data_IF_354296903742
#
_entry.id   IF_354296903742
#
_cell.length_a   1.000
_cell.length_b   1.000
_cell.length_c   1.000
_cell.angle_alpha   90.00
_cell.angle_beta   90.00
_cell.angle_gamma   90.00
#
_symmetry.space_group_name_H-M   'P 1'
#
loop_
_entity.id
_entity.type
_entity.pdbx_description
1 polymer ?
#
# COMPACT_ATOMS: atom_id res chain seq x y z
N UNK A 1 9.30 5.06 -6.95
CA UNK A 1 8.23 5.15 -5.62
C UNK A 1 9.10 5.52 -4.31
N UNK A 2 8.67 6.15 -2.99
CA UNK A 2 9.76 6.25 -2.14
C UNK A 2 9.12 4.86 -1.06
N UNK A 3 9.89 4.57 -0.25
CA UNK A 3 9.97 3.70 0.80
C UNK A 3 9.30 4.02 1.50
N UNK A 4 9.13 5.03 2.19
CA UNK A 4 8.68 5.59 3.41
C UNK A 4 6.91 5.62 2.63
N UNK A 5 6.56 5.44 1.35
CA UNK A 5 5.09 5.74 1.63
C UNK A 5 4.67 4.11 1.25
N UNK A 6 5.40 2.88 1.70
CA UNK A 6 5.19 1.10 2.16
C UNK A 6 4.48 1.41 3.42
N UNK A 7 3.47 0.90 3.68
CA UNK A 7 2.89 0.85 5.07
C UNK A 7 3.05 -0.30 5.34
N UNK A 8 2.74 -0.73 6.82
CA UNK A 8 3.03 -1.21 7.59
C UNK A 8 2.47 -2.83 7.02
N UNK A 9 1.13 -2.66 6.81
CA UNK A 9 0.61 -3.77 6.01
C UNK A 9 0.73 -4.48 4.64
N UNK A 10 1.65 -3.93 3.98
CA UNK A 10 2.27 -4.30 2.58
C UNK A 10 1.57 -3.21 1.87
N UNK A 11 0.53 -2.64 1.75
CA UNK A 11 -0.13 -1.28 1.16
C UNK A 11 1.50 -0.11 0.32
N UNK A 12 1.79 -0.15 -0.66
CA UNK A 12 2.08 1.55 -1.65
C UNK A 12 1.56 2.13 -1.60
N UNK A 13 0.76 3.30 -0.48
CA UNK A 13 0.29 4.55 -0.47
C UNK A 13 0.38 4.84 -1.67
N UNK A 14 1.36 5.14 -2.79
CA UNK A 14 1.56 5.94 -3.68
C UNK A 14 0.34 5.48 -4.77
N UNK A 15 -0.63 4.50 -4.93
CA UNK A 15 -1.29 3.54 -5.17
C UNK A 15 -2.66 4.01 -5.01
N UNK A 16 -2.91 4.58 -3.40
CA UNK A 16 -3.85 4.47 -3.06
C UNK A 16 -4.80 5.94 -3.78
N UNK A 17 -6.26 5.84 -3.45
CA UNK A 17 -7.07 6.99 -3.90
C UNK A 17 -6.94 8.53 -2.99
N UNK A 18 -6.45 8.11 -1.40
CA UNK A 18 -6.84 8.81 -0.63
C UNK A 18 -5.20 9.31 -0.89
N UNK A 19 -4.19 8.89 -1.59
CA UNK A 19 -2.76 9.93 -1.43
C UNK A 19 -3.13 10.28 -2.79
N UNK A 20 -3.43 9.82 -4.30
CA UNK A 20 -3.61 10.86 -5.22
C UNK A 20 -4.27 11.56 -5.20
N UNK A 21 -5.11 11.66 -4.23
CA UNK A 21 -6.27 13.06 -4.87
C UNK A 21 -5.63 14.35 -4.77
N UNK A 22 -6.40 15.52 -5.25
CA UNK A 22 -5.44 16.77 -5.17
C UNK A 22 -6.01 17.24 -3.27
N UNK A 23 -7.48 17.39 -3.05
CA UNK A 23 -7.94 18.12 -1.86
C UNK A 23 -7.76 17.20 -0.59
N UNK A 24 -7.40 17.42 0.01
CA UNK A 24 -7.23 17.00 1.59
C UNK A 24 -6.30 15.49 1.51
N UNK A 25 -5.33 15.83 0.53
CA UNK A 25 -4.39 14.20 0.34
C UNK A 25 -3.99 13.77 1.55
N UNK A 26 -3.87 12.59 1.58
CA UNK A 26 -3.22 11.59 2.26
C UNK A 26 -1.96 11.77 2.37
N UNK A 27 -0.78 11.67 3.63
CA UNK A 27 0.67 11.33 3.06
C UNK A 27 1.23 10.28 2.92
N UNK A 28 0.22 9.39 3.42
CA UNK A 28 0.98 7.95 3.81
C UNK A 28 0.67 7.20 4.89
N UNK A 29 0.19 5.79 5.20
CA UNK A 29 0.40 5.18 6.39
C UNK A 29 1.69 4.72 7.12
N UNK A 30 2.83 5.12 6.67
CA UNK A 30 3.76 4.80 7.43
C UNK A 30 4.63 6.18 7.79
N UNK A 31 4.13 7.55 7.59
CA UNK A 31 4.23 9.06 7.43
C UNK A 31 3.29 9.67 8.77
N UNK A 32 4.14 10.72 9.15
CA UNK A 32 3.11 11.45 10.13
C UNK A 32 1.54 11.78 10.22
N UNK A 33 1.23 11.53 11.26
CA UNK A 33 -0.16 11.60 11.62
C UNK A 33 -0.48 12.63 11.07
N UNK A 34 -0.22 13.95 11.43
CA UNK A 34 -1.01 15.84 11.06
C UNK A 34 -1.89 15.39 10.28
N UNK A 35 -1.17 14.74 8.99
CA UNK A 35 -1.78 15.21 7.38
C UNK A 35 -2.56 14.11 7.11
N UNK A 36 -2.95 12.88 7.65
CA UNK A 36 -3.37 11.50 7.44
C UNK A 36 -4.71 11.66 7.62
N UNK A 37 -5.71 11.08 6.68
CA UNK A 37 -7.39 10.98 7.02
C UNK A 37 -7.47 10.18 8.37
N UNK A 38 -8.49 10.75 9.09
CA UNK A 38 -9.35 9.93 10.43
C UNK A 38 -9.23 8.57 10.37
N UNK A 39 -9.56 7.60 9.06
CA UNK A 39 -9.95 6.19 9.32
C UNK A 39 -8.73 5.53 8.99
N UNK A 40 -7.13 6.21 8.26
CA UNK A 40 -5.90 6.06 7.94
C UNK A 40 -5.10 5.96 9.76
N UNK A 41 -5.28 7.08 10.17
CA UNK A 41 -5.26 7.68 11.93
C UNK A 41 -5.58 6.36 12.90
N UNK A 42 -6.66 5.60 12.42
CA UNK A 42 -7.73 5.12 13.63
C UNK A 42 -7.43 3.29 12.96
N UNK A 43 -6.40 3.34 12.45
CA UNK A 43 -6.46 1.91 11.43
C UNK A 43 -5.53 1.17 12.15
N UNK A 44 -6.63 -0.01 12.98
CA UNK A 44 -6.04 -1.15 13.80
C UNK A 44 -4.79 -2.30 13.40
N UNK A 45 -3.98 -2.20 11.95
CA UNK A 45 -3.34 -2.73 11.82
C UNK A 45 -1.74 -1.31 11.97
N UNK A 46 -2.06 -0.46 11.56
CA UNK A 46 -1.00 0.73 11.92
C UNK A 46 -0.82 0.59 13.44
N UNK A 47 -1.98 0.76 14.11
CA UNK A 47 -1.86 0.89 15.46
C UNK A 47 -1.80 -0.50 16.26
N UNK A 48 -1.60 -1.40 15.53
CA UNK A 48 -0.91 -2.85 15.90
C UNK A 48 -0.11 -2.17 16.91
N UNK A 49 0.78 -3.14 18.24
CA UNK A 49 1.43 -3.05 19.28
C UNK A 49 2.89 -4.09 18.75
N UNK A 50 2.49 -5.18 18.05
CA UNK A 50 3.38 -6.03 17.10
C UNK A 50 4.27 -5.65 16.06
N UNK A 51 3.30 -4.06 15.38
CA UNK A 51 3.68 -3.60 14.10
C UNK A 51 5.11 -2.53 15.14
N UNK A 52 4.20 -1.58 15.99
CA UNK A 52 5.25 -0.43 16.77
C UNK A 52 6.40 -0.98 17.04
N UNK A 53 6.12 -1.95 17.63
CA UNK A 53 7.41 -2.64 18.44
C UNK A 53 8.49 -3.59 17.60
N UNK A 54 8.10 -3.87 16.53
CA UNK A 54 8.96 -4.47 14.91
C UNK A 54 10.09 -3.77 14.89
N UNK A 55 11.01 -4.60 14.50
CA UNK A 55 12.28 -4.16 14.19
C UNK A 55 12.45 -3.56 13.00
N UNK A 56 11.60 -4.03 11.77
CA UNK A 56 10.92 -3.93 10.68
C UNK A 56 10.27 -2.87 10.21
N UNK A 57 9.25 -2.12 11.07
CA UNK A 57 7.90 -2.00 11.26
C UNK A 57 6.60 -2.46 10.40
N UNK A 58 7.06 -3.36 10.02
CA UNK A 58 5.78 -4.30 9.10
C UNK A 58 5.32 -5.69 9.94
N UNK A 59 3.69 -5.71 9.36
CA UNK A 59 3.32 -7.17 10.01
C UNK A 59 3.86 -8.36 9.65
N UNK A 60 4.96 -8.83 8.79
CA UNK A 60 5.43 -9.80 8.99
C UNK A 60 6.77 -10.70 10.01
N UNK A 61 6.52 -9.24 11.25
CA UNK A 61 7.62 -10.44 12.41
C UNK A 61 6.71 -10.66 13.12
N UNK A 62 5.42 -10.21 13.23
CA UNK A 62 4.60 -10.82 14.25
C UNK A 62 4.42 -12.27 14.09
N UNK A 63 4.95 -12.64 15.28
CA UNK A 63 4.70 -14.46 15.56
C UNK A 63 2.56 -15.03 15.43
N UNK A 64 2.04 -14.44 15.16
CA UNK A 64 0.16 -14.55 14.79
C UNK A 64 0.53 -14.11 13.45
N UNK A 65 1.59 -13.73 12.48
CA UNK A 65 1.31 -13.70 10.81
C UNK A 65 1.37 -15.08 10.25
N UNK A 66 -0.01 -14.68 9.01
CA UNK A 66 -0.93 -13.98 8.94
C UNK A 66 -2.16 -13.45 9.48
N UNK A 67 -2.02 -12.85 10.31
CA UNK A 67 -3.51 -12.90 11.48
C UNK A 67 -4.49 -11.99 11.09
N UNK A 68 -5.64 -12.83 11.59
CA UNK A 68 -7.20 -12.75 11.07
C UNK A 68 -7.02 -10.95 10.00
N UNK A 69 -6.93 -9.68 11.10
CA UNK A 69 -6.82 -8.60 10.77
C UNK A 69 -6.28 -8.37 9.13
N UNK A 70 -4.94 -8.55 8.90
CA UNK A 70 -4.68 -8.85 7.66
C UNK A 70 -4.40 -9.65 6.39
N UNK A 71 -5.11 -11.00 7.09
CA UNK A 71 -6.01 -11.92 5.89
C UNK A 71 -7.39 -11.25 5.53
N UNK A 72 -8.07 -10.23 6.43
CA UNK A 72 -9.65 -9.74 5.63
C UNK A 72 -9.10 -8.74 5.40
N UNK A 73 -7.81 -7.78 5.40
CA UNK A 73 -7.57 -6.74 4.64
C UNK A 73 -7.15 -7.54 2.92
N UNK A 74 -6.40 -8.14 3.17
CA UNK A 74 -5.63 -9.20 1.99
C UNK A 74 -7.01 -9.22 1.03
N UNK A 75 -7.77 -10.28 1.18
CA UNK A 75 -8.88 -10.52 0.60
C UNK A 75 -9.94 -10.03 -0.07
N UNK A 76 -9.98 -8.98 1.01
CA UNK A 76 -10.28 -6.80 0.63
C UNK A 76 -9.90 -6.76 -0.49
N UNK A 77 -8.61 -6.77 -0.88
CA UNK A 77 -7.44 -5.95 -1.91
C UNK A 77 -7.37 -7.01 -3.06
N UNK A 78 -7.31 -8.09 -2.75
CA UNK A 78 -6.87 -9.22 -3.93
C UNK A 78 -8.69 -9.20 -4.55
N UNK A 79 -10.01 -9.40 -4.27
CA UNK A 79 -11.08 -9.17 -4.96
C UNK A 79 -11.38 -8.10 -5.37
N UNK A 80 -11.42 -6.90 -4.88
CA UNK A 80 -11.60 -5.67 -5.58
C UNK A 80 -10.23 -5.56 -6.25
N UNK A 81 -9.12 -5.45 -5.82
CA UNK A 81 -8.28 -4.59 -6.38
C UNK A 81 -7.05 -5.60 -7.18
N UNK A 82 -7.11 -6.73 -7.16
CA UNK A 82 -6.13 -7.46 -7.99
C UNK A 82 -4.89 -7.07 -7.12
N UNK A 83 -4.60 -6.80 -5.83
CA UNK A 83 -3.70 -6.72 -5.06
C UNK A 83 -3.55 -7.52 -4.35
N UNK A 84 -2.43 -8.37 -3.40
CA UNK A 84 -2.60 -8.75 -2.23
C UNK A 84 -1.14 -8.08 -1.41
N UNK A 85 -1.68 -8.08 -0.17
CA UNK A 85 -1.14 -7.51 0.74
C UNK A 85 0.24 -8.43 1.89
N UNK A 86 -0.44 -9.89 1.64
CA UNK A 86 0.38 -10.77 1.85
C UNK A 86 1.35 -10.96 0.99
N UNK A 87 1.66 -11.10 -0.30
CA UNK A 87 2.55 -10.68 -1.47
C UNK A 87 3.24 -9.99 -1.45
N UNK A 88 2.91 -8.83 -0.99
CA UNK A 88 3.82 -7.48 -0.94
C UNK A 88 4.64 -7.21 0.03
N UNK A 89 4.07 -7.98 1.33
CA UNK A 89 5.02 -8.56 2.75
C UNK A 89 5.91 -9.24 2.29
N UNK A 90 5.32 -10.48 2.07
CA UNK A 90 6.59 -11.84 1.49
C UNK A 90 7.74 -11.39 0.36
N UNK A 91 7.09 -9.88 -0.51
CA UNK A 91 8.35 -9.91 -1.17
C UNK A 91 9.29 -8.68 -0.99
N UNK A 92 8.84 -7.50 -0.05
CA UNK A 92 9.41 -7.21 1.30
C UNK A 92 10.17 -7.76 1.84
N UNK A 93 10.27 -9.08 2.52
CA UNK A 93 10.42 -10.04 3.65
C UNK A 93 12.16 -10.51 2.77
N UNK A 94 11.44 -10.75 1.47
CA UNK A 94 12.64 -12.10 0.83
C UNK A 94 13.81 -11.03 0.16
N UNK A 95 13.20 -10.00 -0.88
CA UNK A 95 13.68 -8.85 -1.64
C UNK A 95 14.42 -7.53 -0.90
N UNK A 96 13.98 -7.22 0.36
CA UNK A 96 14.02 -6.27 0.55
C UNK A 96 12.80 -4.66 -0.21
N UNK A 97 12.80 -3.48 0.86
CA UNK A 97 12.14 -2.24 0.41
C UNK A 97 12.48 -1.56 -0.83
N UNK A 98 13.75 -1.95 -1.49
CA UNK A 98 14.52 -1.52 -2.75
C UNK A 98 14.19 -2.03 -3.93
N UNK A 99 14.14 -3.48 -3.95
CA UNK A 99 13.31 -4.27 -4.96
C UNK A 99 11.88 -4.16 -5.46
N UNK A 100 11.35 -3.96 -4.29
CA UNK A 100 10.07 -4.16 -4.41
C UNK A 100 9.42 -2.56 -4.52
N UNK A 101 10.21 -1.75 -4.20
CA UNK A 101 9.34 -0.02 -5.11
C UNK A 101 10.16 -0.13 -6.07
N UNK A 102 10.90 -0.59 -6.71
CA UNK A 102 11.17 -1.15 -8.41
C UNK A 102 10.10 -1.77 -9.14
N UNK A 103 9.98 -2.86 -8.66
CA UNK A 103 8.83 -3.52 -9.22
C UNK A 103 7.55 -3.01 -9.29
N UNK A 104 7.02 -2.06 -8.36
CA UNK A 104 6.12 -1.78 -8.13
C UNK A 104 5.85 -0.65 -8.46
N UNK A 105 7.19 0.07 -9.03
CA UNK A 105 7.51 1.21 -9.98
C UNK A 105 6.78 1.06 -11.18
N UNK A 106 7.67 0.12 -11.54
CA UNK A 106 7.04 -0.59 -13.10
C UNK A 106 5.66 -1.16 -13.60
N UNK A 107 5.50 -1.84 -12.21
CA UNK A 107 3.88 -2.59 -12.45
C UNK A 107 2.57 -2.15 -12.69
N UNK A 108 3.42 -1.04 -11.91
CA UNK A 108 1.75 0.18 -11.74
C UNK A 108 1.71 1.58 -12.59
N UNK A 109 2.76 1.46 -13.74
CA UNK A 109 2.99 2.34 -14.53
C UNK A 109 1.97 2.47 -15.79
N UNK A 110 1.10 3.21 -16.10
CA UNK A 110 0.62 3.80 -17.07
C UNK A 110 0.84 3.33 -18.52
N UNK A 111 0.53 2.58 -19.26
CA UNK A 111 1.67 1.84 -20.52
C UNK A 111 0.99 3.07 -21.67
N UNK A 112 0.38 4.00 -21.61
CA UNK A 112 0.20 5.42 -22.47
C UNK A 112 1.00 6.12 -22.02
N UNK A 113 1.09 6.68 -20.75
CA UNK A 113 1.78 7.88 -20.30
C UNK A 113 2.47 8.07 -19.37
N UNK A 114 3.01 6.64 -19.00
CA UNK A 114 3.95 6.40 -18.07
C UNK A 114 3.45 6.69 -16.13
N UNK A 115 2.35 7.50 -15.80
CA UNK A 115 1.82 7.54 -14.63
C UNK A 115 1.53 6.68 -14.13
N UNK A 116 1.86 7.41 -12.45
CA UNK A 116 1.27 5.72 -11.63
C UNK A 116 0.06 6.19 -11.74
N UNK A 117 -0.71 4.69 -11.88
CA UNK A 117 -2.09 4.56 -11.92
C UNK A 117 -2.40 4.30 -10.24
N UNK A 118 -4.13 4.39 -9.54
CA UNK A 118 -4.81 4.28 -9.08
C UNK A 118 -5.19 2.88 -8.51
N UNK A 119 -4.72 2.28 -7.47
CA UNK A 119 -5.24 0.71 -7.40
C UNK A 119 -6.71 0.88 -7.78
N UNK A 120 -7.68 1.77 -6.95
CA UNK A 120 -8.86 2.04 -6.88
C UNK A 120 -9.84 2.51 -7.68
N UNK A 121 -9.18 2.79 -9.23
CA UNK A 121 -9.94 3.39 -10.43
C UNK A 121 -9.22 1.85 -11.16
N UNK A 122 -10.19 2.43 -12.51
CA UNK A 122 -10.03 1.47 -13.51
C UNK A 122 -9.71 1.88 -14.89
N UNK A 123 -9.29 3.56 -14.79
CA UNK A 123 -8.41 4.63 -15.83
C UNK A 123 -7.55 5.65 -15.26
N UNK A 124 -7.06 6.01 -15.67
CA UNK A 124 -5.75 6.84 -15.53
C UNK A 124 -6.17 7.93 -15.24
N UNK A 125 -5.79 8.47 -14.33
CA UNK A 125 -6.07 9.78 -13.98
C UNK A 125 -5.31 11.16 -14.52
N UNK A 126 -3.94 10.66 -15.16
CA UNK A 126 -3.71 11.69 -16.50
C UNK A 126 -4.25 11.61 -17.86
N UNK A 127 -4.31 10.40 -18.63
CA UNK A 127 -4.58 10.11 -19.69
C UNK A 127 -6.04 9.38 -19.84
N UNK A 128 -6.84 9.24 -18.76
CA UNK A 128 -7.88 7.88 -19.27
C UNK A 128 -7.53 6.85 -19.62
N UNK A 129 -6.90 6.48 -19.80
CA UNK A 129 -6.71 4.58 -20.32
C UNK A 129 -7.20 3.99 -19.35
N UNK A 130 -8.09 3.04 -19.88
CA UNK A 130 -8.65 2.31 -19.32
C UNK A 130 -7.95 0.67 -19.57
N UNK A 131 -7.53 0.48 -17.69
CA UNK A 131 -6.74 -0.79 -17.59
C UNK A 131 -7.65 -1.66 -17.04
N UNK A 132 -7.54 -2.86 -17.49
CA UNK A 132 -7.98 -4.48 -16.98
C UNK A 132 -7.18 -4.69 -15.87
N UNK A 133 -8.04 -4.38 -14.49
CA UNK A 133 -8.07 -5.16 -13.01
C UNK A 133 -8.11 -6.17 -12.86
#
# INVERSE_FOLDING_TARGET
MEKALIAPCGMNCNLCYAYQREKNRCTGCNIDIATMPNSCQKCIIRNCEHVINSKSGFCYECKKYPCRRLNDLDKRYRTKYSMSMLENLQSIKVKGLDEFVKNEAERWKCPQCGNIVCVHRKVCSKCSFVYRI
#
